data_IF_756135555613
#
_entry.id   IF_756135555613
#
_cell.length_a   1.000
_cell.length_b   1.000
_cell.length_c   1.000
_cell.angle_alpha   90.00
_cell.angle_beta   90.00
_cell.angle_gamma   90.00
#
_symmetry.space_group_name_H-M   'P 1'
#
loop_
_entity.id
_entity.type
_entity.pdbx_description
1 polymer ?
#
# COMPACT_ATOMS: atom_id res chain seq x y z
N UNK A 1 -5.18 -10.30 -23.79
CA UNK A 1 -5.02 -9.79 -22.29
C UNK A 1 -5.83 -11.27 -21.54
N UNK A 2 -5.25 -11.57 -20.47
CA UNK A 2 -6.12 -12.70 -19.58
C UNK A 2 -7.40 -12.13 -18.97
N UNK A 3 -8.35 -12.86 -19.18
CA UNK A 3 -9.86 -12.78 -18.97
C UNK A 3 -9.83 -13.68 -17.48
N UNK A 4 -10.26 -12.97 -16.92
CA UNK A 4 -10.60 -13.37 -15.39
C UNK A 4 -12.39 -13.60 -15.51
N UNK A 5 -12.17 -15.04 -15.11
CA UNK A 5 -13.12 -16.14 -15.33
C UNK A 5 -13.92 -15.89 -13.97
N UNK A 6 -15.09 -14.49 -13.81
CA UNK A 6 -15.78 -14.83 -12.46
C UNK A 6 -16.75 -16.02 -12.29
N UNK A 7 -17.03 -16.58 -11.08
CA UNK A 7 -17.41 -17.52 -10.93
C UNK A 7 -16.38 -18.58 -10.89
N UNK A 8 -15.51 -19.34 -11.17
CA UNK A 8 -14.46 -19.72 -11.56
C UNK A 8 -13.71 -19.63 -9.89
N UNK A 9 -13.68 -21.02 -9.38
CA UNK A 9 -12.48 -20.86 -8.17
C UNK A 9 -11.00 -20.64 -8.56
N UNK A 10 -10.59 -19.20 -8.11
CA UNK A 10 -9.05 -18.34 -8.42
C UNK A 10 -8.66 -19.46 -7.64
N UNK A 11 -7.43 -20.31 -8.36
CA UNK A 11 -6.73 -20.50 -6.87
C UNK A 11 -5.60 -19.68 -6.78
N UNK A 12 -4.88 -19.47 -5.82
CA UNK A 12 -3.79 -18.30 -5.28
C UNK A 12 -4.74 -17.09 -4.92
N UNK A 13 -3.89 -16.00 -4.36
CA UNK A 13 -4.71 -14.90 -3.56
C UNK A 13 -3.81 -13.91 -4.14
N UNK A 14 -4.10 -12.84 -4.13
CA UNK A 14 -3.49 -11.16 -4.57
C UNK A 14 -2.55 -11.03 -3.42
N UNK A 15 -1.90 -10.07 -4.11
CA UNK A 15 -0.30 -9.71 -2.87
C UNK A 15 -0.87 -8.46 -3.41
N UNK A 16 -0.97 -7.25 -2.34
CA UNK A 16 -0.92 -5.66 -2.66
C UNK A 16 0.52 -5.46 -1.65
N UNK A 17 1.00 -4.81 -2.78
CA UNK A 17 2.42 -3.80 -2.01
C UNK A 17 2.41 -2.16 -2.39
N UNK A 18 2.47 -1.84 -1.38
CA UNK A 18 2.57 -0.06 -1.65
C UNK A 18 3.53 0.54 -0.64
N UNK A 19 3.90 1.37 -1.46
CA UNK A 19 5.49 2.25 -1.20
C UNK A 19 5.18 3.58 -1.65
N UNK A 20 4.94 4.57 -1.04
CA UNK A 20 4.54 5.84 -0.65
C UNK A 20 5.88 7.02 -0.38
N UNK A 21 6.85 7.00 -1.21
CA UNK A 21 8.21 8.10 -1.00
C UNK A 21 7.76 9.27 -1.11
N UNK A 22 8.45 10.08 0.26
CA UNK A 22 8.55 11.11 0.12
C UNK A 22 9.85 11.81 -0.65
N UNK A 23 8.91 12.20 -1.91
CA UNK A 23 10.03 12.97 -2.98
C UNK A 23 11.24 13.56 -2.45
N UNK A 24 12.59 13.38 -2.99
CA UNK A 24 13.60 14.32 -2.62
C UNK A 24 13.97 14.22 -0.76
N UNK A 25 13.41 12.88 -0.50
CA UNK A 25 13.76 12.44 0.96
C UNK A 25 15.36 11.93 1.17
N UNK A 26 15.63 11.61 0.26
CA UNK A 26 17.36 10.70 -0.23
C UNK A 26 18.20 12.24 0.66
N UNK A 27 18.04 12.86 -0.15
CA UNK A 27 18.88 14.36 0.18
C UNK A 27 18.82 14.87 1.52
N UNK A 28 17.78 14.59 2.04
CA UNK A 28 17.42 14.64 3.39
C UNK A 28 18.67 14.35 4.48
N UNK A 29 18.64 15.14 5.66
CA UNK A 29 19.43 15.03 6.72
C UNK A 29 18.38 14.07 7.41
N UNK A 30 19.30 13.06 8.73
CA UNK A 30 18.27 12.07 9.40
C UNK A 30 17.08 12.96 9.75
N UNK A 31 17.95 14.26 10.70
CA UNK A 31 16.98 15.13 11.12
C UNK A 31 15.62 15.62 10.61
N UNK A 32 16.12 16.04 9.39
CA UNK A 32 15.07 16.42 8.27
C UNK A 32 14.32 15.27 8.02
N UNK A 33 14.50 13.94 7.36
CA UNK A 33 13.67 13.23 7.41
C UNK A 33 12.81 13.01 8.89
N UNK A 34 12.94 12.51 9.78
CA UNK A 34 12.50 12.33 11.08
C UNK A 34 11.17 13.37 11.56
N UNK A 35 11.53 14.80 10.82
CA UNK A 35 10.75 15.83 10.65
C UNK A 35 9.47 15.99 9.98
N UNK A 36 10.12 14.98 8.89
CA UNK A 36 8.96 14.70 7.94
C UNK A 36 8.02 13.71 7.81
N UNK A 37 8.10 12.98 8.52
CA UNK A 37 6.89 11.78 8.73
C UNK A 37 6.58 12.33 10.30
N UNK A 38 5.92 12.95 10.01
CA UNK A 38 5.21 13.55 11.14
C UNK A 38 3.73 12.25 11.93
N UNK A 39 3.38 11.61 10.67
CA UNK A 39 2.25 10.56 11.05
C UNK A 39 3.15 9.22 10.83
N UNK A 40 3.14 8.41 11.96
CA UNK A 40 3.40 7.14 11.84
C UNK A 40 2.61 6.09 11.02
N UNK A 41 1.48 6.12 10.98
CA UNK A 41 0.54 5.26 10.59
C UNK A 41 -0.38 6.11 9.29
N UNK A 42 -0.40 5.95 8.11
CA UNK A 42 -1.46 5.99 7.33
C UNK A 42 -2.35 4.71 6.95
N UNK A 43 -3.47 5.35 7.23
CA UNK A 43 -4.95 4.38 6.40
C UNK A 43 -4.83 4.06 4.82
N UNK A 44 -4.83 2.79 4.74
CA UNK A 44 -4.83 2.72 3.32
C UNK A 44 -5.88 1.79 2.51
N UNK A 45 -6.62 2.01 1.92
CA UNK A 45 -8.20 1.75 1.37
C UNK A 45 -8.31 1.28 0.14
N UNK A 46 -8.45 0.04 -0.34
CA UNK A 46 -8.68 -0.13 -1.52
C UNK A 46 -10.09 -0.25 -1.54
N UNK A 47 -10.46 0.48 -2.62
CA UNK A 47 -12.35 0.25 -3.07
C UNK A 47 -12.41 -0.33 -4.19
N UNK A 48 -13.66 -0.80 -4.49
CA UNK A 48 -14.09 -0.94 -6.14
C UNK A 48 -14.42 1.01 -6.50
N UNK A 49 -14.06 0.45 -7.82
CA UNK A 49 -13.76 1.99 -8.56
C UNK A 49 -15.66 2.39 -8.54
N UNK A 50 -15.99 1.23 -8.76
CA UNK A 50 -17.42 1.65 -8.87
C UNK A 50 -18.59 2.24 -7.85
N UNK A 51 -17.98 1.73 -6.71
CA UNK A 51 -18.67 1.43 -5.70
C UNK A 51 -17.91 2.13 -4.35
N UNK A 52 -17.31 3.34 -4.12
CA UNK A 52 -16.46 3.15 -3.13
C UNK A 52 -16.80 3.11 -1.45
N UNK A 53 -18.26 2.71 -1.25
CA UNK A 53 -18.65 1.87 -0.17
C UNK A 53 -18.16 0.70 -0.11
N UNK A 54 -17.99 0.01 -1.45
CA UNK A 54 -17.22 -1.42 -1.22
C UNK A 54 -16.05 -1.65 -0.71
N UNK A 55 -15.30 -1.56 0.30
CA UNK A 55 -13.92 -1.62 0.53
C UNK A 55 -13.38 -2.93 0.85
N UNK A 56 -12.39 -3.31 -0.36
CA UNK A 56 -11.75 -4.31 -0.46
C UNK A 56 -10.46 -4.69 0.60
N UNK A 57 -10.24 -3.81 0.74
CA UNK A 57 -8.79 -3.66 1.88
C UNK A 57 -8.60 -2.63 2.18
N UNK A 58 -8.85 -2.94 3.86
CA UNK A 58 -8.68 -1.89 5.17
C UNK A 58 -7.15 -2.10 5.45
N UNK A 59 -6.54 -1.51 5.51
CA UNK A 59 -5.30 -1.94 6.10
C UNK A 59 -4.31 -0.17 6.84
N UNK A 60 -3.03 -0.18 7.21
CA UNK A 60 -2.33 0.58 7.89
C UNK A 60 -1.10 0.22 7.21
N UNK A 61 -0.43 1.81 6.73
CA UNK A 61 1.17 1.76 5.93
C UNK A 61 1.92 2.19 6.99
N UNK A 62 2.74 1.67 7.52
CA UNK A 62 3.96 2.35 8.45
C UNK A 62 5.12 3.04 7.76
N UNK A 63 5.27 4.29 8.94
CA UNK A 63 6.59 4.77 8.16
C UNK A 63 7.90 4.15 8.22
N UNK A 64 8.71 3.86 7.32
CA UNK A 64 9.72 3.31 6.93
C UNK A 64 10.95 4.01 6.01
N UNK A 65 12.15 3.59 6.19
CA UNK A 65 13.61 4.10 5.66
C UNK A 65 13.49 3.13 4.52
N UNK A 66 13.32 3.43 3.06
CA UNK A 66 13.69 2.19 2.56
C UNK A 66 15.59 1.71 2.00
N UNK A 67 15.52 1.25 1.09
CA UNK A 67 16.93 0.52 1.09
C UNK A 67 17.77 1.91 0.21
N UNK A 68 16.98 2.23 -0.48
CA UNK A 68 17.23 3.40 -1.30
C UNK A 68 17.88 5.20 -0.86
N UNK A 69 17.96 4.68 0.99
CA UNK A 69 17.58 5.94 1.20
C UNK A 69 16.43 6.88 2.30
N UNK A 70 15.94 6.87 1.15
CA UNK A 70 14.56 7.18 1.02
C UNK A 70 13.72 6.99 2.28
N UNK A 71 12.68 7.87 2.38
CA UNK A 71 11.49 7.49 3.19
C UNK A 71 10.37 7.62 3.08
N UNK A 72 9.17 6.99 3.71
CA UNK A 72 7.73 7.24 3.52
C UNK A 72 7.14 5.79 4.28
N UNK A 73 6.35 5.89 3.56
CA UNK A 73 5.17 4.76 3.92
C UNK A 73 5.59 3.31 3.11
N UNK A 74 5.34 2.28 3.77
CA UNK A 74 5.08 0.92 3.07
C UNK A 74 4.36 -0.34 4.10
N UNK A 75 3.70 -0.81 2.82
CA UNK A 75 2.87 -1.86 3.59
C UNK A 75 2.75 -3.13 2.28
N UNK A 76 2.87 -4.19 2.92
CA UNK A 76 2.62 -5.41 1.65
C UNK A 76 1.62 -6.17 2.84
N UNK A 77 0.50 -6.56 2.15
CA UNK A 77 -0.20 -8.20 2.29
C UNK A 77 -0.60 -8.67 1.41
N UNK A 78 -0.26 -9.95 1.80
CA UNK A 78 -0.62 -11.72 1.07
C UNK A 78 -2.08 -11.98 1.47
N UNK A 79 -2.03 -13.34 0.45
CA UNK A 79 -3.06 -14.29 1.00
C UNK A 79 -4.75 -13.24 0.48
N UNK A 80 -4.70 -12.33 -0.25
CA UNK A 80 -6.12 -11.18 -0.17
C UNK A 80 -6.92 -12.21 -1.13
N UNK A 81 -8.23 -12.12 -0.75
CA UNK A 81 -8.84 -12.42 -1.78
C UNK A 81 -10.36 -11.75 -1.89
N UNK A 82 -10.69 -10.97 -2.90
CA UNK A 82 -11.27 -9.94 -3.29
C UNK A 82 -12.86 -10.39 -3.53
N UNK A 83 -13.74 -10.28 -2.21
CA UNK A 83 -14.81 -10.75 -2.64
C UNK A 83 -15.63 -10.23 -4.37
N UNK A 84 -16.71 -11.00 -4.52
CA UNK A 84 -17.13 -10.61 -5.31
C UNK A 84 -18.14 -9.65 -5.54
#
# INVERSE_FOLDING_TARGET
>A
MTTIQRGKQVKGAFRVGLNVTLDGSKKMTPVEQEAALTVEKVRVLIVDADDPTNVLLDTTANAKEFSTGSIGYGMNVANLAFPK
#
